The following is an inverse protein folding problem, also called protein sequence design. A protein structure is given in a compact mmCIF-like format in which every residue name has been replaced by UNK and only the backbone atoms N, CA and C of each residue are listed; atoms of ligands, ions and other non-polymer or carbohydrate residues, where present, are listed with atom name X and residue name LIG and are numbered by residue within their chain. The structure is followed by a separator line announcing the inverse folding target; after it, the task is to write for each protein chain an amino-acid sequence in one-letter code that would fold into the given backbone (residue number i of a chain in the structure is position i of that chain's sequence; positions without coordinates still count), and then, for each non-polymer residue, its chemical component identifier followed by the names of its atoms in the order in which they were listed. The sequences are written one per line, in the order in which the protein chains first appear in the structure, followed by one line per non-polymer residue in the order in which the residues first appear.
data_IF_016187896341
#
_entry.id   IF_016187896341
#
_cell.length_a   1.000
_cell.length_b   1.000
_cell.length_c   1.000
_cell.angle_alpha   90.00
_cell.angle_beta   90.00
_cell.angle_gamma   90.00
#
_symmetry.space_group_name_H-M   'P 1'
#
loop_
_entity.id
_entity.type
_entity.pdbx_description
1 polymer ?
#
# COMPACT_ATOMS: atom_id res chain seq x y z
N UNK A 1 9.21 7.15 7.75
CA UNK A 1 10.47 7.10 8.18
C UNK A 1 11.47 7.92 7.00
N UNK A 2 12.99 8.06 7.55
CA UNK A 2 13.27 8.99 6.50
C UNK A 2 13.76 10.52 7.13
N UNK A 3 15.34 10.77 5.77
CA UNK A 3 15.35 12.30 6.01
C UNK A 3 15.26 12.82 4.73
N UNK A 4 14.32 13.84 4.41
CA UNK A 4 13.78 14.68 2.88
C UNK A 4 12.82 15.95 2.90
N UNK A 5 12.87 16.67 2.07
CA UNK A 5 12.28 17.83 2.22
C UNK A 5 10.93 17.79 0.83
N UNK A 6 10.83 19.36 1.02
CA UNK A 6 9.03 18.53 0.22
C UNK A 6 8.16 18.10 1.23
N UNK A 7 7.48 16.59 0.56
CA UNK A 7 5.95 16.07 1.09
C UNK A 7 4.86 16.22 1.35
N UNK A 8 4.11 16.76 0.68
CA UNK A 8 2.91 17.89 1.36
C UNK A 8 2.05 16.48 0.50
N UNK A 9 0.93 15.70 1.64
CA UNK A 9 -0.54 14.82 1.27
C UNK A 9 -1.16 15.88 0.48
N UNK A 10 -1.72 16.13 -0.77
CA UNK A 10 -2.49 16.52 -0.91
C UNK A 10 -3.46 16.10 -1.01
N UNK A 11 -5.29 16.25 -0.48
CA UNK A 11 -6.24 15.84 -0.76
C UNK A 11 -7.35 16.48 -1.60
N UNK A 12 -7.37 16.73 -2.90
CA UNK A 12 -7.99 17.55 -3.36
C UNK A 12 -9.33 18.00 -3.75
N UNK A 13 -10.30 16.61 -3.05
CA UNK A 13 -11.96 16.70 -2.93
C UNK A 13 -11.94 18.09 -2.12
N UNK A 14 -11.30 18.01 -0.94
CA UNK A 14 -11.35 18.68 0.22
C UNK A 14 -10.52 19.89 0.39
N UNK A 15 -9.88 20.60 -1.19
CA UNK A 15 -8.57 21.67 -1.41
C UNK A 15 -7.80 21.67 -0.21
N UNK A 16 -7.51 20.59 0.68
CA UNK A 16 -6.73 20.57 1.66
C UNK A 16 -5.02 20.16 1.65
N UNK A 17 -4.17 20.87 2.08
CA UNK A 17 -2.77 20.45 1.54
C UNK A 17 -1.72 20.17 3.18
N UNK A 18 -1.72 19.27 3.83
CA UNK A 18 -0.76 18.16 5.00
C UNK A 18 0.25 18.08 4.82
N UNK A 19 1.06 18.62 5.73
CA UNK A 19 2.38 18.80 5.77
C UNK A 19 2.73 17.71 6.95
N UNK A 20 3.51 16.74 6.72
CA UNK A 20 3.54 15.86 7.67
C UNK A 20 5.22 15.39 7.69
N UNK A 21 5.69 14.89 9.15
CA UNK A 21 7.05 14.53 9.14
C UNK A 21 7.39 12.97 9.42
N UNK A 22 8.45 12.39 9.54
CA UNK A 22 8.93 11.14 9.30
C UNK A 22 8.00 10.85 11.16
N UNK A 23 7.13 9.92 10.73
CA UNK A 23 6.47 9.37 12.00
C UNK A 23 4.99 9.69 12.07
N UNK A 24 4.95 10.32 11.66
CA UNK A 24 3.41 11.58 11.26
C UNK A 24 2.42 10.07 10.82
N UNK A 25 1.29 9.96 11.08
CA UNK A 25 0.36 8.89 10.25
C UNK A 25 -0.68 9.51 10.03
N UNK A 26 -0.79 9.63 8.62
CA UNK A 26 -2.42 10.34 8.14
C UNK A 26 -3.90 9.10 7.62
N UNK A 27 -4.63 9.27 8.27
CA UNK A 27 -5.90 8.30 8.21
C UNK A 27 -6.85 9.12 7.46
N UNK A 28 -6.85 8.28 6.10
CA UNK A 28 -8.48 8.69 5.46
C UNK A 28 -8.74 8.11 4.72
N UNK A 29 -10.15 8.38 4.13
CA UNK A 29 -10.99 7.56 3.16
C UNK A 29 -10.25 7.58 2.12
N UNK A 30 -9.02 6.49 1.64
CA UNK A 30 -8.18 6.58 0.52
C UNK A 30 -9.15 6.24 -0.95
N UNK A 31 -10.06 5.28 -0.64
CA UNK A 31 -10.81 4.75 -1.87
C UNK A 31 -11.82 5.92 -2.49
N UNK A 32 -12.27 6.83 -1.68
CA UNK A 32 -13.38 7.52 -1.69
C UNK A 32 -12.63 8.97 -1.88
N UNK A 33 -11.54 9.26 -1.47
CA UNK A 33 -10.59 10.54 -1.59
C UNK A 33 -9.82 10.48 -2.48
N UNK A 34 -9.70 11.51 -3.86
CA UNK A 34 -8.66 11.91 -4.51
C UNK A 34 -7.48 12.76 -3.76
N UNK A 35 -6.44 11.59 -3.70
CA UNK A 35 -5.09 12.35 -2.99
C UNK A 35 -3.91 11.77 -3.45
N UNK A 36 -2.63 12.23 -3.15
CA UNK A 36 -1.16 12.17 -3.64
C UNK A 36 -0.79 12.64 -3.08
N UNK A 37 0.99 12.43 -3.38
CA UNK A 37 1.92 13.21 -2.33
C UNK A 37 2.80 14.08 -3.35
N UNK A 38 3.22 15.08 -2.92
CA UNK A 38 4.09 16.02 -3.64
C UNK A 38 4.95 15.73 -3.77
N UNK A 39 6.03 16.40 -4.78
CA UNK A 39 7.06 16.23 -5.05
C UNK A 39 8.25 16.21 -3.63
N UNK A 40 9.37 15.30 -3.89
CA UNK A 40 9.94 15.41 -2.58
C UNK A 40 11.36 15.44 -3.12
N UNK A 41 12.08 15.46 -2.31
CA UNK A 41 13.84 15.43 -2.65
C UNK A 41 14.29 15.07 -1.11
N UNK A 42 15.32 14.00 -1.49
CA UNK A 42 16.33 13.32 -0.33
C UNK A 42 17.09 14.79 0.50
N UNK A 43 17.56 14.66 1.56
CA UNK A 43 18.38 15.59 2.23
C UNK A 43 19.79 15.27 1.64
N UNK A 44 20.63 16.06 1.96
CA UNK A 44 22.24 15.66 1.30
C UNK A 44 22.63 15.32 2.57
N UNK A 45 23.63 14.16 2.20
CA UNK A 45 24.67 13.93 3.12
C UNK A 45 24.60 12.26 3.79
N UNK A 46 24.90 11.77 4.37
CA UNK A 46 24.95 10.26 4.61
C UNK A 46 24.24 10.52 5.99
N UNK A 47 23.02 9.34 6.36
CA UNK A 47 22.38 9.54 7.82
C UNK A 47 23.65 9.03 8.80
N UNK A 48 23.02 8.78 10.38
CA UNK A 48 24.21 8.51 11.24
C UNK A 48 24.34 7.04 10.80
N UNK A 49 23.61 5.99 10.54
CA UNK A 49 23.57 5.05 9.93
C UNK A 49 24.54 4.26 8.72
N UNK A 50 25.22 5.32 8.27
CA UNK A 50 25.79 5.09 6.71
C UNK A 50 24.79 4.80 5.44
N UNK A 51 23.82 5.08 5.95
CA UNK A 51 22.70 4.97 4.85
C UNK A 51 22.32 6.39 3.72
N UNK A 52 21.78 6.21 2.72
CA UNK A 52 21.45 7.24 1.79
C UNK A 52 20.73 7.78 2.34
N UNK A 53 20.23 8.98 2.53
CA UNK A 53 18.90 10.03 2.81
C UNK A 53 17.78 9.81 1.46
N UNK A 54 16.68 9.51 2.05
CA UNK A 54 15.67 9.34 1.35
C UNK A 54 14.08 9.48 2.20
N UNK A 55 12.93 8.99 1.54
CA UNK A 55 11.66 9.18 1.90
C UNK A 55 11.10 7.06 2.23
N UNK A 56 10.49 6.93 3.02
CA UNK A 56 10.35 5.65 3.32
C UNK A 56 9.01 5.64 4.06
N UNK A 57 7.78 5.15 3.52
CA UNK A 57 6.31 5.49 3.76
C UNK A 57 5.47 4.22 3.53
N UNK A 58 4.60 3.61 4.72
CA UNK A 58 4.07 2.65 4.74
C UNK A 58 2.38 2.87 3.83
N UNK A 59 1.78 2.40 3.64
CA UNK A 59 0.22 2.33 3.42
C UNK A 59 -0.34 0.85 3.90
N UNK A 60 -0.94 1.36 4.65
CA UNK A 60 -2.11 -0.26 4.63
C UNK A 60 -3.91 0.27 4.50
N UNK A 61 -3.77 -0.82 4.43
CA UNK A 61 -5.25 -0.81 3.38
C UNK A 61 -5.91 -2.09 3.24
N UNK A 62 -7.36 -2.13 2.82
CA UNK A 62 -8.07 -3.44 3.30
C UNK A 62 -8.59 -3.40 1.82
N UNK A 63 -8.38 -4.05 1.28
CA UNK A 63 -9.11 -4.53 -0.11
C UNK A 63 -9.88 -5.32 -0.06
N UNK A 64 -11.12 -5.38 -0.69
CA UNK A 64 -11.99 -5.89 -0.36
C UNK A 64 -12.15 -7.56 -1.03
N UNK A 65 -11.65 -6.88 -2.13
CA UNK A 65 -11.48 -8.29 -3.06
C UNK A 65 -10.63 -9.51 -1.99
N UNK A 66 -9.50 -8.86 -1.38
CA UNK A 66 -8.72 -9.74 -1.01
C UNK A 66 -9.43 -10.30 0.39
N UNK A 67 -10.46 -9.50 1.06
CA UNK A 67 -10.91 -10.08 2.26
C UNK A 67 -11.89 -11.30 1.25
N UNK A 68 -12.79 -10.97 0.08
CA UNK A 68 -14.05 -12.19 0.11
C UNK A 68 -13.17 -13.58 -0.09
N UNK A 69 -12.25 -13.31 -0.76
CA UNK A 69 -11.08 -14.69 -0.99
C UNK A 69 -11.05 -14.96 0.43
N UNK A 70 -10.43 -14.40 1.50
CA UNK A 70 -10.04 -14.79 2.78
C UNK A 70 -10.99 -15.07 3.55
N UNK A 71 -11.76 -14.39 3.78
CA UNK A 71 -12.97 -14.19 5.09
C UNK A 71 -13.59 -15.86 5.61
N UNK A 72 -13.47 -16.91 4.91
CA UNK A 72 -14.27 -18.28 4.99
C UNK A 72 -12.87 -19.42 5.34
N UNK A 73 -11.92 -18.84 5.19
CA UNK A 73 -10.63 -19.51 5.32
C UNK A 73 -10.38 -20.27 6.72
N UNK A 74 -10.00 -21.66 6.79
CA UNK A 74 -10.02 -22.21 7.61
C UNK A 74 -9.09 -22.06 8.55
N UNK A 75 -9.29 -22.19 9.83
CA UNK A 75 -7.83 -21.65 10.69
C UNK A 75 -6.57 -22.04 10.67
N UNK A 76 -5.52 -21.69 10.49
CA UNK A 76 -3.94 -21.90 9.92
C UNK A 76 -4.28 -22.53 8.10
N UNK A 77 -5.17 -21.90 7.46
CA UNK A 77 -5.35 -22.43 6.06
C UNK A 77 -4.03 -21.30 5.50
N UNK A 78 -3.82 -20.27 5.68
CA UNK A 78 -2.56 -19.48 4.96
C UNK A 78 -1.20 -20.44 5.36
N UNK A 79 -1.10 -20.64 6.82
CA UNK A 79 0.37 -21.26 7.07
C UNK A 79 0.50 -22.60 6.28
N UNK A 80 -0.39 -23.50 5.64
CA UNK A 80 -0.90 -24.74 4.88
C UNK A 80 -0.65 -24.79 3.34
N UNK A 81 -1.00 -23.52 3.18
CA UNK A 81 -1.38 -23.09 1.64
C UNK A 81 0.07 -21.91 0.86
N UNK A 82 1.04 -21.58 2.00
CA UNK A 82 1.48 -20.35 1.80
C UNK A 82 0.55 -19.17 1.20
N UNK A 83 -0.33 -19.10 1.60
CA UNK A 83 -1.13 -17.74 1.33
C UNK A 83 -1.72 -17.92 -0.18
N UNK A 84 -2.25 -19.15 -0.72
CA UNK A 84 -2.50 -19.71 -1.82
C UNK A 84 -1.36 -19.68 -3.01
N UNK A 85 0.12 -19.49 -2.27
CA UNK A 85 0.99 -20.10 -3.34
C UNK A 85 1.82 -21.25 -3.53
N UNK A 86 0.80 -22.46 -2.68
CA UNK A 86 0.97 -23.88 -2.75
C UNK A 86 -0.31 -24.14 -3.79
N UNK A 87 -0.52 -23.64 -4.90
CA UNK A 87 -1.11 -24.66 -5.75
C UNK A 87 -1.07 -26.02 -5.86
N UNK A 88 -1.91 -27.08 -4.79
CA UNK A 88 -2.43 -28.14 -5.43
C UNK A 88 -2.61 -28.52 -6.88
N UNK A 89 -1.71 -28.97 -7.54
CA UNK A 89 -1.68 -29.39 -8.82
C UNK A 89 -3.51 -29.52 -9.03
N UNK A 90 -4.37 -29.71 -9.96
CA UNK A 90 -5.04 -29.91 -10.72
C UNK A 90 -6.38 -29.53 -10.44
N UNK A 91 -7.04 -28.40 -10.86
CA UNK A 91 -7.75 -27.21 -11.70
C UNK A 91 -7.33 -25.97 -11.35
N UNK A 92 -6.61 -25.11 -12.61
CA UNK A 92 -6.28 -23.85 -12.67
C UNK A 92 -7.89 -23.98 -13.77
N UNK A 93 -8.88 -23.34 -12.97
CA UNK A 93 -10.26 -23.33 -13.68
C UNK A 93 -10.17 -21.99 -14.72
N UNK A 94 -9.58 -22.34 -15.99
CA UNK A 94 -9.51 -20.91 -16.63
C UNK A 94 -10.66 -19.93 -17.07
N UNK A 95 -11.85 -19.81 -16.42
CA UNK A 95 -13.43 -19.45 -16.94
C UNK A 95 -12.91 -17.80 -16.41
N UNK A 96 -12.29 -17.23 -15.14
CA UNK A 96 -12.26 -16.27 -14.53
C UNK A 96 -11.42 -15.07 -15.44
N UNK A 97 -10.69 -15.46 -16.52
CA UNK A 97 -10.20 -14.38 -17.20
C UNK A 97 -10.55 -13.34 -18.84
N UNK A 98 -11.59 -13.89 -18.59
CA UNK A 98 -12.08 -13.86 -20.19
C UNK A 98 -13.33 -12.59 -20.20
N UNK A 99 -13.77 -11.93 -19.28
CA UNK A 99 -14.89 -11.03 -19.24
C UNK A 99 -14.49 -9.64 -18.58
N UNK A 100 -13.52 -9.35 -18.84
CA UNK A 100 -13.43 -7.81 -18.65
C UNK A 100 -12.23 -7.01 -20.30
N UNK A 101 -12.78 -7.61 -20.95
CA UNK A 101 -12.32 -6.84 -22.92
C UNK A 101 -13.73 -6.09 -23.54
N UNK A 102 -14.82 -5.12 -22.78
CA UNK A 102 -15.89 -4.00 -23.81
C UNK A 102 -15.03 -2.62 -23.26
#
# INVERSE_FOLDING_TARGET
MGKFTGRECYITDLKLKLSYCPGDVIILMGGALYHGIGPWKPLPGITEDGIKPGRVSNVWFFPHSSFQVLENKEPGWALKSAGGLRGTGSELDSSDWDSESD
#
